data_IF_349012359910
#
_entry.id   IF_349012359910
#
_cell.length_a   1.000
_cell.length_b   1.000
_cell.length_c   1.000
_cell.angle_alpha   90.00
_cell.angle_beta   90.00
_cell.angle_gamma   90.00
#
_symmetry.space_group_name_H-M   'P 1'
#
loop_
_entity.id
_entity.type
_entity.pdbx_description
1 polymer ?
#
# COMPACT_ATOMS: atom_id res chain seq x y z
N UNK A 1 -8.97 -0.22 16.82
CA UNK A 1 -9.29 1.70 16.59
C UNK A 1 -9.57 1.46 15.55
N UNK A 2 -8.31 1.15 14.00
CA UNK A 2 -8.24 1.30 12.97
C UNK A 2 -9.19 0.42 12.28
N UNK A 3 -9.98 -0.78 12.83
CA UNK A 3 -10.63 -1.57 11.91
C UNK A 3 -12.31 -0.47 11.87
N UNK A 4 -12.42 0.28 13.34
CA UNK A 4 -13.61 1.22 13.44
C UNK A 4 -13.19 2.24 12.91
N UNK A 5 -12.73 2.68 12.34
CA UNK A 5 -12.05 3.96 11.18
C UNK A 5 -12.65 3.28 9.83
N UNK A 6 -12.51 2.21 10.06
CA UNK A 6 -12.94 1.53 7.98
C UNK A 6 -14.49 1.02 7.97
N UNK A 7 -14.98 1.05 9.37
CA UNK A 7 -16.47 0.89 9.20
C UNK A 7 -17.08 2.30 9.66
N UNK A 8 -16.95 3.03 9.95
CA UNK A 8 -17.01 4.23 10.60
C UNK A 8 -16.75 5.47 9.33
N UNK A 9 -15.75 5.44 8.33
CA UNK A 9 -15.82 5.93 7.05
C UNK A 9 -16.64 5.27 6.22
N UNK A 10 -17.07 4.43 6.32
CA UNK A 10 -18.04 3.47 5.38
C UNK A 10 -17.08 2.42 4.20
N UNK A 11 -16.40 1.82 4.83
CA UNK A 11 -15.77 1.03 4.05
C UNK A 11 -16.58 -0.18 3.53
N UNK A 12 -16.60 -1.31 2.77
CA UNK A 12 -17.30 -2.22 2.92
C UNK A 12 -16.70 -3.41 3.35
N UNK A 13 -17.27 -4.50 3.79
CA UNK A 13 -16.83 -5.63 4.84
C UNK A 13 -15.34 -6.41 3.74
N UNK A 14 -15.71 -6.40 2.47
CA UNK A 14 -14.96 -6.53 1.52
C UNK A 14 -13.45 -5.91 1.70
N UNK A 15 -13.22 -4.91 1.50
CA UNK A 15 -12.44 -3.79 1.89
C UNK A 15 -11.79 -4.11 2.99
N UNK A 16 -12.81 -4.43 4.06
CA UNK A 16 -12.06 -4.70 5.73
C UNK A 16 -11.34 -5.94 5.74
N UNK A 17 -12.08 -7.00 5.30
CA UNK A 17 -11.40 -8.33 5.10
C UNK A 17 -9.55 -8.37 4.50
N UNK A 18 -10.01 -7.54 3.30
CA UNK A 18 -8.68 -7.09 2.00
C UNK A 18 -7.37 -6.28 3.38
N UNK A 19 -7.68 -5.92 3.73
CA UNK A 19 -6.91 -4.59 4.65
C UNK A 19 -6.74 -5.73 6.25
N UNK A 20 -6.91 -6.38 6.48
CA UNK A 20 -6.75 -7.31 7.36
C UNK A 20 -5.73 -8.29 6.85
N UNK A 21 -5.96 -8.76 5.63
CA UNK A 21 -5.18 -9.82 4.59
C UNK A 21 -3.72 -9.23 4.72
N UNK A 22 -3.68 -8.28 4.49
CA UNK A 22 -2.93 -7.47 3.71
C UNK A 22 -2.20 -7.10 5.44
N UNK A 23 -2.83 -6.75 5.91
CA UNK A 23 -2.33 -6.18 7.56
C UNK A 23 -1.24 -7.40 8.15
N UNK A 24 -2.14 -8.86 8.03
CA UNK A 24 -1.41 -9.73 8.49
C UNK A 24 0.15 -10.01 7.68
N UNK A 25 -0.13 -9.87 6.45
CA UNK A 25 1.46 -10.20 5.81
C UNK A 25 2.36 -9.16 6.00
N UNK A 26 1.75 -8.06 5.98
CA UNK A 26 2.58 -6.86 6.62
C UNK A 26 3.85 -7.08 7.42
N UNK A 27 3.05 -7.59 8.99
CA UNK A 27 3.50 -8.04 9.92
C UNK A 27 4.59 -8.90 9.82
N UNK A 28 4.20 -9.69 8.59
CA UNK A 28 5.33 -11.14 8.84
C UNK A 28 6.55 -10.51 7.87
N UNK A 29 6.32 -9.36 7.06
CA UNK A 29 7.32 -8.62 6.84
C UNK A 29 8.20 -7.93 7.35
N UNK A 30 7.48 -7.44 8.14
CA UNK A 30 7.93 -6.71 8.80
C UNK A 30 8.75 -7.26 10.16
N UNK A 31 8.29 -8.23 10.23
CA UNK A 31 9.23 -9.18 11.74
C UNK A 31 10.65 -9.74 11.05
N UNK A 32 10.34 -9.88 9.86
CA UNK A 32 11.41 -10.40 8.61
C UNK A 32 12.16 -9.42 8.50
N UNK A 33 11.86 -8.26 8.62
CA UNK A 33 13.27 -7.16 8.36
C UNK A 33 13.70 -7.41 9.41
N UNK A 34 13.00 -6.96 10.64
CA UNK A 34 13.47 -6.96 12.12
C UNK A 34 14.52 -7.98 12.50
N UNK A 35 14.43 -9.34 12.08
CA UNK A 35 15.48 -10.23 12.29
C UNK A 35 16.31 -10.06 11.31
N UNK A 36 16.49 -9.09 10.80
CA UNK A 36 18.01 -8.70 9.72
C UNK A 36 18.43 -7.32 10.43
N UNK A 37 17.61 -6.95 10.85
CA UNK A 37 18.45 -5.88 12.38
C UNK A 37 18.08 -4.48 11.33
N UNK A 38 16.67 -4.45 10.46
CA UNK A 38 16.85 -3.56 9.88
C UNK A 38 16.26 -2.64 10.91
N UNK A 39 15.91 -1.32 11.28
CA UNK A 39 15.16 -0.34 11.95
C UNK A 39 13.57 0.01 11.41
N UNK A 40 12.90 -1.01 11.21
CA UNK A 40 11.32 -1.26 11.25
C UNK A 40 10.26 -0.85 12.37
N UNK A 41 9.25 -0.58 12.23
CA UNK A 41 8.27 0.30 13.11
C UNK A 41 7.30 -0.51 12.58
N UNK A 42 7.26 -1.39 13.74
CA UNK A 42 6.21 -2.67 13.15
C UNK A 42 4.60 -2.82 13.50
N UNK A 43 4.54 -1.71 14.54
CA UNK A 43 3.21 -1.37 14.90
C UNK A 43 2.85 -0.15 13.88
N UNK A 44 3.58 0.43 13.15
CA UNK A 44 3.54 1.95 12.18
C UNK A 44 3.28 0.60 10.99
N UNK A 45 3.88 -0.34 10.70
CA UNK A 45 3.28 -1.35 9.75
C UNK A 45 1.58 -1.43 9.68
N UNK A 46 1.55 -2.18 10.95
CA UNK A 46 0.18 -2.80 11.11
C UNK A 46 -0.56 -2.14 11.21
N UNK A 47 -0.63 -0.33 11.76
CA UNK A 47 -1.64 0.38 11.77
C UNK A 47 -1.83 0.88 9.83
N UNK A 48 -0.86 1.00 9.43
CA UNK A 48 -0.72 1.44 8.35
C UNK A 48 -1.46 0.36 6.68
N UNK A 49 -1.29 -0.63 7.58
CA UNK A 49 -1.65 -1.75 6.43
C UNK A 49 -2.97 -1.33 6.43
N UNK A 50 -3.46 -1.70 7.82
CA UNK A 50 -5.28 -1.58 7.72
C UNK A 50 -5.89 -0.15 7.53
N UNK A 51 -5.35 1.18 7.57
CA UNK A 51 -5.74 1.72 6.86
C UNK A 51 -5.54 2.25 5.41
N UNK A 52 -4.50 1.76 4.92
CA UNK A 52 -4.56 1.75 3.39
C UNK A 52 -5.19 2.39 2.56
N UNK A 53 -6.51 1.63 2.67
CA UNK A 53 -7.38 1.38 1.56
C UNK A 53 -8.53 2.58 2.06
N UNK A 54 -8.68 2.95 2.95
CA UNK A 54 -9.41 3.90 3.40
C UNK A 54 -10.32 4.30 2.73
N UNK A 55 -9.53 5.09 1.55
CA UNK A 55 -10.22 6.07 0.64
C UNK A 55 -11.38 5.15 0.11
N UNK A 56 -11.44 3.84 -0.03
CA UNK A 56 -12.28 3.07 -0.75
C UNK A 56 -13.68 3.15 -0.07
N UNK A 57 -13.79 3.66 0.95
CA UNK A 57 -15.18 4.17 1.29
C UNK A 57 -15.63 5.30 0.00
N UNK A 58 -14.87 5.84 -0.63
CA UNK A 58 -15.49 7.16 -1.10
C UNK A 58 -15.65 6.53 -2.62
N UNK A 59 -14.37 5.89 -3.29
CA UNK A 59 -14.15 6.02 -4.61
C UNK A 59 -13.71 4.08 -5.02
N UNK A 60 -13.27 4.00 -5.82
CA UNK A 60 -12.76 2.24 -6.68
C UNK A 60 -11.92 2.90 -7.28
N UNK A 61 -11.83 3.79 -7.74
CA UNK A 61 -10.70 4.19 -8.64
C UNK A 61 -8.95 4.31 -8.29
N UNK A 62 -7.98 4.74 -8.68
CA UNK A 62 -6.96 5.08 -8.02
C UNK A 62 -6.65 6.02 -6.95
N UNK A 63 -7.54 7.35 -7.22
CA UNK A 63 -7.93 8.43 -5.91
C UNK A 63 -7.93 7.87 -4.28
N UNK A 64 -8.31 6.89 -4.39
CA UNK A 64 -8.37 6.27 -2.96
C UNK A 64 -6.99 6.41 -2.32
N UNK A 65 -6.19 6.52 -3.06
CA UNK A 65 -5.29 6.86 -2.37
C UNK A 65 -5.05 8.61 -1.77
N UNK A 66 -5.14 9.45 -2.23
CA UNK A 66 -5.18 10.60 -1.75
C UNK A 66 -6.04 11.44 -0.91
N UNK A 67 -7.94 10.18 -1.71
CA UNK A 67 -9.05 10.50 -0.37
C UNK A 67 -8.76 10.46 0.45
N UNK A 68 -8.13 9.07 0.39
CA UNK A 68 -7.58 8.11 2.01
C UNK A 68 -6.66 9.38 2.96
N UNK A 69 -5.71 9.70 2.19
CA UNK A 69 -4.90 10.91 2.98
C UNK A 69 -5.61 12.35 3.69
N UNK A 70 -6.44 12.44 2.54
CA UNK A 70 -7.48 13.51 3.20
C UNK A 70 -8.09 12.82 4.10
N UNK A 71 -9.11 11.63 4.56
CA UNK A 71 -10.00 11.39 5.21
C UNK A 71 -9.07 11.18 6.66
N UNK A 72 -8.23 10.55 6.51
CA UNK A 72 -6.21 10.20 7.58
C UNK A 72 -6.40 11.61 8.20
N UNK A 73 -6.02 12.32 7.34
CA UNK A 73 -5.95 13.78 8.29
C UNK A 73 -6.97 14.58 8.71
N UNK A 74 -8.18 14.61 8.41
CA UNK A 74 -9.63 15.36 9.07
C UNK A 74 -9.66 13.92 10.44
N UNK A 75 -9.55 12.67 10.64
CA UNK A 75 -9.52 12.11 11.31
C UNK A 75 -8.46 12.70 12.40
N UNK A 76 -7.42 13.54 12.45
CA UNK A 76 -6.34 13.51 13.26
C UNK A 76 -5.05 12.68 13.33
N UNK A 77 -4.58 11.77 11.62
CA UNK A 77 -4.11 10.44 12.38
C UNK A 77 -2.48 11.22 11.77
N UNK A 78 -1.50 10.55 12.38
CA UNK A 78 0.17 10.92 12.14
C UNK A 78 0.07 10.85 11.12
N UNK A 79 1.09 11.70 10.65
CA UNK A 79 1.80 11.94 9.08
C UNK A 79 2.28 11.03 8.83
N UNK A 80 2.69 10.07 9.76
CA UNK A 80 3.28 8.47 9.03
C UNK A 80 2.36 7.66 8.41
N UNK A 81 1.12 7.71 8.91
CA UNK A 81 -0.19 6.86 8.88
C UNK A 81 -0.69 7.61 7.53
N UNK A 82 -0.71 8.72 7.67
CA UNK A 82 -1.33 9.74 5.72
C UNK A 82 -0.46 8.68 5.18
N UNK A 83 0.98 9.27 5.22
CA UNK A 83 2.14 8.89 3.96
C UNK A 83 1.87 7.27 3.26
N UNK A 84 1.71 6.40 4.24
CA UNK A 84 1.37 4.92 4.08
C UNK A 84 -0.03 4.90 3.21
N UNK A 85 -0.76 5.75 3.09
CA UNK A 85 -1.97 5.32 2.55
C UNK A 85 -1.85 6.28 1.17
N UNK A 86 -1.26 7.27 1.16
CA UNK A 86 -0.98 8.29 -0.07
C UNK A 86 -0.27 8.12 -0.72
N UNK A 87 1.15 6.97 -0.16
CA UNK A 87 2.06 6.06 -0.94
C UNK A 87 2.04 4.75 -1.65
N UNK A 88 0.88 4.08 -1.06
CA UNK A 88 0.82 2.78 -1.82
C UNK A 88 -0.17 2.35 -2.55
N UNK A 89 -0.28 3.30 -3.69
CA UNK A 89 -1.24 2.94 -4.75
C UNK A 89 -0.72 2.30 -5.77
N UNK A 90 -0.44 1.28 -6.63
CA UNK A 90 0.34 0.30 -7.80
C UNK A 90 1.70 0.16 -6.98
N UNK A 91 2.45 0.58 -7.70
CA UNK A 91 4.01 0.36 -6.98
C UNK A 91 3.72 1.90 -7.29
N UNK A 92 3.49 2.72 -7.20
CA UNK A 92 3.84 4.37 -7.26
C UNK A 92 3.55 4.97 -8.50
N UNK A 93 3.23 6.17 -7.98
CA UNK A 93 2.74 7.22 -9.19
C UNK A 93 3.36 8.41 -9.52
N UNK A 94 3.76 8.60 -10.67
CA UNK A 94 4.97 9.70 -11.30
C UNK A 94 4.41 11.10 -10.96
N UNK A 95 5.32 11.92 -10.70
CA UNK A 95 4.57 13.55 -10.81
C UNK A 95 4.28 14.07 -12.04
N UNK A 96 4.36 13.60 -13.10
CA UNK A 96 3.36 13.28 -14.55
C UNK A 96 2.19 12.85 -14.73
N UNK A 97 1.84 11.61 -13.80
CA UNK A 97 0.51 11.41 -13.51
C UNK A 97 0.21 11.92 -12.74
N UNK A 98 0.54 12.34 -11.54
CA UNK A 98 -0.29 12.94 -10.56
C UNK A 98 -0.71 14.23 -11.11
N UNK A 99 0.03 15.32 -11.84
CA UNK A 99 -0.17 16.64 -13.00
C UNK A 99 -1.52 15.99 -13.44
N UNK A 100 -1.69 14.83 -14.40
CA UNK A 100 -2.37 14.76 -15.43
C UNK A 100 -3.79 14.45 -14.31
N UNK A 101 -3.63 13.88 -13.24
CA UNK A 101 -4.60 13.54 -12.62
C UNK A 101 -5.14 14.67 -11.67
N UNK A 102 -4.43 15.84 -11.94
CA UNK A 102 -4.84 16.99 -10.93
C UNK A 102 -4.54 17.12 -9.58
N UNK A 103 -3.91 15.45 -8.91
CA UNK A 103 -3.53 15.77 -7.54
C UNK A 103 -2.45 16.40 -7.34
N UNK A 104 -1.47 16.84 -6.29
CA UNK A 104 -0.31 17.59 -5.85
C UNK A 104 0.50 17.15 -6.41
N UNK A 105 1.28 18.31 -7.05
CA UNK A 105 2.28 17.39 -7.92
C UNK A 105 3.57 17.36 -7.15
N UNK A 106 3.43 15.85 -6.47
CA UNK A 106 4.71 15.42 -6.11
C UNK A 106 4.78 13.69 -6.90
N UNK A 107 6.20 13.46 -6.26
CA UNK A 107 5.87 11.43 -6.71
C UNK A 107 5.41 10.68 -5.44
N UNK A 108 4.57 9.89 -5.95
CA UNK A 108 4.03 9.22 -4.74
C UNK A 108 4.84 7.79 -4.88
N UNK A 109 5.74 7.56 -4.85
CA UNK A 109 6.24 6.20 -4.87
C UNK A 109 6.89 5.94 -3.08
N UNK A 110 6.62 4.59 -2.68
CA UNK A 110 7.00 4.41 -1.41
C UNK A 110 8.71 4.92 -0.81
N UNK A 111 8.84 5.10 0.23
CA UNK A 111 9.77 6.32 0.68
C UNK A 111 10.21 5.13 1.79
N UNK A 112 9.63 5.75 2.95
CA UNK A 112 9.95 4.72 4.08
C UNK A 112 10.08 3.05 3.90
N UNK A 113 10.56 2.32 4.99
CA UNK A 113 10.79 1.30 4.81
C UNK A 113 9.07 0.65 5.09
N UNK A 114 8.42 1.23 6.07
CA UNK A 114 7.20 0.80 6.57
C UNK A 114 5.97 0.97 5.22
N UNK A 115 6.55 2.42 4.31
CA UNK A 115 5.42 2.05 3.16
C UNK A 115 5.67 1.24 2.06
N UNK A 116 7.26 0.94 2.04
CA UNK A 116 7.58 0.12 0.75
C UNK A 116 6.52 -1.52 1.54
N UNK A 117 7.05 -1.85 2.71
CA UNK A 117 6.55 -3.48 3.15
C UNK A 117 5.06 -3.42 2.97
N UNK A 118 4.19 -2.15 3.33
CA UNK A 118 2.51 -1.96 2.81
C UNK A 118 2.12 -1.95 1.41
N UNK A 119 3.05 -1.26 0.71
CA UNK A 119 2.94 -1.41 -0.41
C UNK A 119 3.23 -2.74 -1.06
N UNK A 120 3.78 -3.31 -1.20
CA UNK A 120 4.46 -4.82 -1.53
C UNK A 120 3.35 -5.78 -0.89
N UNK A 121 3.25 -5.81 0.82
CA UNK A 121 2.31 -6.58 1.11
C UNK A 121 0.97 -6.86 0.49
N UNK A 122 0.49 -5.54 -0.37
CA UNK A 122 -0.78 -4.98 -0.80
C UNK A 122 -0.62 -5.59 -2.20
N UNK A 123 0.43 -5.80 -2.88
CA UNK A 123 0.45 -6.24 -4.32
C UNK A 123 0.34 -7.67 -4.04
N UNK A 124 1.30 -8.31 -2.77
CA UNK A 124 0.94 -9.75 -2.93
C UNK A 124 -0.40 -10.29 -2.16
N UNK A 125 -1.77 -9.70 -2.18
CA UNK A 125 -2.93 -9.72 -1.94
C UNK A 125 -4.07 -10.03 -3.30
N UNK A 126 -4.76 -10.58 -3.28
CA UNK A 126 -5.66 -10.32 -4.31
C UNK A 126 -6.96 -10.88 -3.11
N UNK A 127 -8.18 -9.59 -2.77
CA UNK A 127 -9.03 -10.02 -2.40
C UNK A 127 -8.52 -10.26 -0.67
N UNK A 128 -8.41 -11.18 -0.29
CA UNK A 128 -8.21 -11.96 0.94
C UNK A 128 -7.31 -13.18 0.60
N UNK A 129 -6.59 -13.52 -0.71
CA UNK A 129 -6.06 -14.45 -0.66
C UNK A 129 -4.68 -13.95 -1.62
N UNK A 130 -3.54 -14.90 -0.79
CA UNK A 130 -2.13 -14.79 -1.07
C UNK A 130 -1.86 -14.84 -2.70
N UNK A 131 -1.17 -14.09 -3.42
CA UNK A 131 -1.10 -14.48 -5.16
C UNK A 131 0.33 -14.29 -5.01
N UNK A 132 1.20 -15.08 -6.06
CA UNK A 132 2.78 -14.45 -6.32
C UNK A 132 2.89 -13.19 -7.26
N UNK A 133 3.65 -12.58 -6.82
CA UNK A 133 4.09 -11.49 -7.64
C UNK A 133 3.93 -11.06 -9.19
N UNK A 134 4.40 -12.24 -9.81
CA UNK A 134 4.16 -12.56 -10.96
C UNK A 134 2.87 -12.13 -11.64
N UNK A 135 1.85 -12.75 -10.86
CA UNK A 135 0.53 -12.85 -11.05
C UNK A 135 0.17 -10.91 -11.10
N UNK A 136 0.60 -10.81 -9.90
CA UNK A 136 0.56 -9.24 -10.00
C UNK A 136 1.07 -8.29 -11.21
N UNK A 137 1.96 -8.61 -10.73
CA UNK A 137 3.24 -7.73 -12.12
C UNK A 137 2.67 -7.76 -13.65
N UNK A 138 1.97 -9.67 -14.29
CA UNK A 138 1.48 -9.76 -15.16
C UNK A 138 -0.14 -8.98 -15.58
N UNK A 139 -1.10 -8.44 -14.27
CA UNK A 139 -1.70 -8.06 -14.31
C UNK A 139 -2.10 -6.66 -14.51
N UNK A 140 -1.13 -6.07 -13.68
CA UNK A 140 -0.75 -4.51 -13.55
C UNK A 140 -0.04 -4.38 -15.28
N UNK A 141 0.82 -4.79 -15.71
CA UNK A 141 1.33 -4.89 -17.42
C UNK A 141 0.09 -4.70 -18.39
N UNK A 142 -0.88 -5.55 -18.05
CA UNK A 142 -2.04 -5.41 -19.04
C UNK A 142 -2.77 -4.50 -18.90
N UNK A 143 -3.25 -4.03 -17.75
CA UNK A 143 -3.84 -3.10 -17.76
C UNK A 143 -3.07 -1.51 -17.84
N UNK A 144 -1.75 -0.81 -17.63
CA UNK A 144 -0.76 0.07 -17.64
C UNK A 144 -0.43 0.01 -18.95
N UNK A 145 0.44 -1.07 -19.26
CA UNK A 145 1.32 -1.12 -20.44
C UNK A 145 2.52 -2.18 -19.68
N UNK A 146 3.47 -3.03 -19.79
CA UNK A 146 4.82 -3.52 -19.30
C UNK A 146 6.09 -2.55 -19.42
N UNK A 147 6.25 -1.41 -19.55
CA UNK A 147 6.56 -0.70 -19.58
C UNK A 147 6.68 0.59 -18.44
N UNK A 148 5.59 0.60 -17.59
CA UNK A 148 4.52 1.83 -17.06
C UNK A 148 5.24 1.74 -15.66
N UNK A 149 5.53 2.84 -15.00
CA UNK A 149 6.69 3.43 -13.86
C UNK A 149 5.75 2.33 -13.01
N UNK A 150 4.90 2.27 -12.75
CA UNK A 150 3.85 1.64 -11.42
C UNK A 150 4.44 0.08 -11.65
N UNK A 151 4.22 -0.17 -12.79
CA UNK A 151 4.73 -1.96 -12.95
C UNK A 151 6.28 -2.04 -12.29
N UNK A 152 6.91 -1.16 -13.00
CA UNK A 152 8.56 -1.22 -12.61
C UNK A 152 8.66 -0.97 -11.18
N UNK A 153 7.71 -0.39 -10.46
CA UNK A 153 7.75 0.02 -8.99
C UNK A 153 7.52 -0.93 -8.39
N UNK A 154 6.30 -1.88 -8.63
CA UNK A 154 6.22 -3.95 -7.57
C UNK A 154 7.65 -4.56 -8.18
N UNK A 155 8.18 -4.02 -9.62
CA UNK A 155 9.02 -5.31 -9.59
C UNK A 155 10.39 -5.02 -8.39
N UNK A 156 11.09 -3.59 -8.64
CA UNK A 156 11.76 -3.19 -7.64
C UNK A 156 11.66 -3.32 -6.28
N UNK A 157 9.87 -3.38 -5.57
CA UNK A 157 10.32 -4.01 -4.58
C UNK A 157 10.16 -5.27 -4.14
N UNK A 158 9.67 -5.94 -5.11
CA UNK A 158 9.62 -7.62 -5.12
C UNK A 158 11.38 -7.98 -5.28
N UNK A 159 12.33 -7.21 -5.58
CA UNK A 159 13.57 -7.88 -5.70
C UNK A 159 14.20 -7.41 -4.33
N UNK A 160 14.03 -5.80 -3.84
CA UNK A 160 14.41 -5.84 -2.43
C UNK A 160 13.72 -6.90 -1.44
N UNK A 161 12.67 -6.91 -1.23
CA UNK A 161 12.20 -7.81 -0.18
C UNK A 161 12.41 -8.93 -0.35
N UNK A 162 12.91 -10.04 -1.75
CA UNK A 162 13.43 -11.22 -1.93
C UNK A 162 14.84 -11.42 -1.66
N UNK A 163 15.69 -10.15 -1.71
CA UNK A 163 17.12 -9.98 -1.88
C UNK A 163 16.86 -9.85 0.17
N UNK A 164 16.24 -9.07 0.27
CA UNK A 164 16.15 -8.53 2.35
C UNK A 164 15.67 -9.91 3.08
N UNK A 165 14.73 -10.89 2.75
CA UNK A 165 13.93 -11.58 3.47
C UNK A 165 13.57 -12.96 2.91
N UNK A 166 13.96 -12.98 1.63
CA UNK A 166 13.63 -14.09 0.83
C UNK A 166 12.25 -14.33 0.61
N UNK A 167 12.07 -15.82 0.00
CA UNK A 167 10.49 -15.83 0.02
C UNK A 167 9.79 -16.31 1.20
N UNK A 168 8.89 -15.49 1.67
CA UNK A 168 8.02 -15.40 2.76
C UNK A 168 6.78 -16.61 2.22
#
# INVERSE_FOLDING_TARGET
MALKLLSQSGCSHAVIRHCKAVAALAIQIAKACEKRELNVDVQLVHIGALLHDIGRSRTHSVDHAIIGADIARSLGLPNSIISIIEHHAGGGITVSEARKRGWPIKSYFPQTLEEKIVTYADKLIEGCRRVSIERTIRKESRKLGKTHPSVKGIQKLHEEFSSLIGDL
#
